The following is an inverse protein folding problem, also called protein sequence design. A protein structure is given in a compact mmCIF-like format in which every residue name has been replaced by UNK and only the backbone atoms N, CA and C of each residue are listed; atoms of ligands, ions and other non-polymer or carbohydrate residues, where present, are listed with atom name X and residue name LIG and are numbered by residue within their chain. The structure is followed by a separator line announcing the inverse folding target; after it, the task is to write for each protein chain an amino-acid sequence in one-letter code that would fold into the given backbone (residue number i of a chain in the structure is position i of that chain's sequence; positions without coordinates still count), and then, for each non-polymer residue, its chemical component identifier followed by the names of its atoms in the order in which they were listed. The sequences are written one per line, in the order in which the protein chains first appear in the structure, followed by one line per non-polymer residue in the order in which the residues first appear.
data_IF_520907761522
#
_entry.id   IF_520907761522
#
_cell.length_a   1.000
_cell.length_b   1.000
_cell.length_c   1.000
_cell.angle_alpha   90.00
_cell.angle_beta   90.00
_cell.angle_gamma   90.00
#
_symmetry.space_group_name_H-M   'P 1'
#
loop_
_entity.id
_entity.type
_entity.pdbx_description
1 polymer ?
#
# COMPACT_ATOMS: atom_id res chain seq x y z
N UNK A 1 -16.90 -10.40 0.56
CA UNK A 1 -17.58 -9.82 -1.06
C UNK A 1 -16.14 -9.93 -1.85
N UNK A 2 -17.01 -9.85 -3.24
CA UNK A 2 -16.20 -9.75 -3.88
C UNK A 2 -16.04 -8.63 -5.19
N UNK A 3 -15.54 -7.59 -5.08
CA UNK A 3 -15.61 -6.20 -5.72
C UNK A 3 -15.81 -6.48 -6.60
N UNK A 4 -14.65 -6.99 -7.29
CA UNK A 4 -14.32 -6.85 -9.12
C UNK A 4 -15.75 -7.72 -9.62
N UNK A 5 -16.23 -9.01 -9.13
CA UNK A 5 -17.75 -9.14 -9.92
C UNK A 5 -18.84 -8.37 -9.38
N UNK A 6 -18.87 -7.86 -8.24
CA UNK A 6 -19.81 -6.50 -8.10
C UNK A 6 -19.65 -5.51 -8.89
N UNK A 7 -18.60 -4.75 -9.15
CA UNK A 7 -18.18 -3.71 -10.16
C UNK A 7 -18.72 -3.90 -11.62
N UNK A 8 -18.33 -5.30 -11.98
CA UNK A 8 -18.22 -5.95 -13.33
C UNK A 8 -19.56 -5.76 -13.53
N UNK A 9 -20.38 -7.03 -12.65
CA UNK A 9 -22.21 -6.95 -12.97
C UNK A 9 -22.76 -5.33 -12.94
N UNK A 10 -22.20 -4.67 -11.90
CA UNK A 10 -22.98 -3.08 -11.82
C UNK A 10 -22.78 -1.88 -13.26
N UNK A 11 -21.40 -2.66 -13.93
CA UNK A 11 -20.83 -1.71 -14.96
C UNK A 11 -21.66 -2.04 -16.21
N UNK A 12 -21.27 -3.48 -16.18
CA UNK A 12 -22.19 -3.96 -17.71
C UNK A 12 -23.45 -3.60 -17.77
N UNK A 13 -24.15 -3.49 -16.60
CA UNK A 13 -25.39 -3.21 -16.86
C UNK A 13 -25.87 -1.76 -17.27
N UNK A 14 -25.20 -0.86 -16.97
CA UNK A 14 -25.02 0.57 -17.06
C UNK A 14 -24.72 1.02 -18.15
N UNK A 15 -23.58 0.10 -18.79
CA UNK A 15 -23.08 0.79 -20.22
C UNK A 15 -23.75 -0.29 -21.34
N UNK A 16 -24.58 -1.53 -21.20
CA UNK A 16 -25.00 -2.15 -21.97
C UNK A 16 -23.67 -3.12 -22.54
N UNK A 17 -23.28 -3.82 -21.73
CA UNK A 17 -22.27 -4.66 -22.48
C UNK A 17 -22.54 -5.72 -22.33
N UNK A 18 -22.27 -6.88 -23.24
CA UNK A 18 -22.72 -8.17 -23.31
C UNK A 18 -22.17 -8.96 -23.03
N UNK A 19 -20.56 -8.48 -22.93
CA UNK A 19 -19.60 -9.55 -22.46
C UNK A 19 -18.70 -8.24 -21.62
N UNK A 20 -18.02 -8.99 -20.77
CA UNK A 20 -17.26 -8.30 -19.61
C UNK A 20 -16.36 -9.39 -19.26
N UNK A 21 -15.13 -8.80 -19.30
CA UNK A 21 -13.99 -9.42 -18.57
C UNK A 21 -13.00 -9.04 -17.25
N UNK A 22 -13.01 -9.88 -16.56
CA UNK A 22 -12.58 -9.38 -14.65
C UNK A 22 -11.27 -9.96 -14.46
N UNK A 23 -10.15 -8.85 -14.57
CA UNK A 23 -8.93 -9.45 -14.17
C UNK A 23 -8.31 -9.51 -12.67
N UNK A 24 -8.50 -11.09 -12.09
CA UNK A 24 -7.86 -10.45 -10.79
C UNK A 24 -6.39 -11.01 -10.87
N UNK A 25 -5.04 -10.01 -10.66
CA UNK A 25 -4.02 -10.32 -10.48
C UNK A 25 -3.51 -10.81 -8.93
N UNK A 26 -4.33 -10.51 -7.87
CA UNK A 26 -3.94 -10.56 -6.61
C UNK A 26 -2.53 -12.03 -6.25
N UNK A 27 -2.86 -12.96 -6.74
CA UNK A 27 -1.87 -14.40 -6.08
C UNK A 27 -1.00 -13.52 -7.75
N UNK A 28 -1.02 -13.41 -8.63
CA UNK A 28 0.03 -12.98 -9.33
C UNK A 28 1.33 -12.36 -8.87
N UNK A 29 0.49 -11.50 -8.48
CA UNK A 29 1.43 -10.03 -7.66
C UNK A 29 1.98 -10.24 -6.37
N UNK A 30 1.44 -11.57 -5.67
CA UNK A 30 1.88 -11.86 -4.27
C UNK A 30 2.75 -12.99 -4.32
N UNK A 31 2.45 -13.70 -5.09
CA UNK A 31 3.48 -15.06 -5.76
C UNK A 31 5.00 -14.63 -6.99
N UNK A 32 4.55 -13.39 -7.41
CA UNK A 32 6.11 -13.25 -8.06
C UNK A 32 7.21 -13.03 -7.52
N UNK A 33 8.51 -13.30 -8.03
CA UNK A 33 10.20 -13.14 -7.49
C UNK A 33 10.03 -11.66 -7.09
N UNK A 34 10.62 -11.21 -6.43
CA UNK A 34 11.22 -10.02 -5.61
C UNK A 34 12.01 -9.75 -6.96
N UNK A 35 11.98 -8.05 -7.55
CA UNK A 35 13.05 -7.22 -8.22
C UNK A 35 13.92 -7.01 -7.58
N UNK A 36 14.82 -6.70 -8.27
CA UNK A 36 16.35 -5.96 -7.56
C UNK A 36 16.40 -5.01 -6.42
N UNK A 37 15.37 -4.00 -6.14
CA UNK A 37 15.12 -2.83 -5.66
C UNK A 37 14.51 -3.55 -4.51
N UNK A 38 13.58 -4.90 -4.29
CA UNK A 38 13.20 -5.46 -3.02
C UNK A 38 14.12 -6.46 -2.79
N UNK A 39 14.86 -7.08 -3.75
CA UNK A 39 15.82 -7.48 -2.89
C UNK A 39 16.79 -6.74 -1.96
N UNK A 40 17.24 -5.81 -2.29
CA UNK A 40 17.73 -4.21 -1.77
C UNK A 40 17.52 -4.41 -0.49
N UNK A 41 15.98 -3.61 -0.84
CA UNK A 41 15.19 -3.35 0.68
C UNK A 41 15.30 -4.46 1.62
N UNK A 42 14.58 -5.93 1.56
CA UNK A 42 14.31 -7.03 2.26
C UNK A 42 16.39 -6.89 2.83
N UNK A 43 16.97 -7.50 2.07
CA UNK A 43 18.14 -7.31 2.57
C UNK A 43 18.96 -6.35 3.97
N UNK A 44 18.55 -5.05 3.27
CA UNK A 44 18.87 -3.63 4.12
C UNK A 44 18.44 -3.75 5.46
N UNK A 45 16.82 -4.16 5.80
CA UNK A 45 15.78 -4.61 6.98
C UNK A 45 16.54 -5.96 7.56
N UNK A 46 16.75 -6.66 7.31
CA UNK A 46 17.49 -7.91 7.77
C UNK A 46 18.71 -7.98 8.40
N UNK A 47 19.73 -7.37 7.65
CA UNK A 47 20.64 -6.91 8.48
C UNK A 47 20.52 -6.22 9.72
N UNK A 48 19.56 -5.43 9.47
CA UNK A 48 19.70 -4.43 10.67
C UNK A 48 18.34 -5.01 11.73
N UNK A 49 17.82 -6.10 11.50
CA UNK A 49 17.13 -6.87 11.68
C UNK A 49 18.04 -7.92 12.91
N UNK A 50 18.78 -7.91 12.88
CA UNK A 50 19.64 -9.19 13.01
C UNK A 50 20.74 -8.32 14.24
N UNK A 51 21.26 -7.24 13.50
CA UNK A 51 21.72 -5.74 14.47
C UNK A 51 21.09 -5.59 15.86
N UNK A 52 19.62 -5.51 15.54
CA UNK A 52 19.03 -4.82 16.98
C UNK A 52 19.18 -6.35 17.60
N UNK A 53 18.93 -7.74 17.32
CA UNK A 53 18.24 -8.50 17.43
C UNK A 53 19.89 -9.02 18.93
N UNK A 54 21.17 -8.58 18.18
CA UNK A 54 21.94 -8.94 19.31
C UNK A 54 22.69 -8.00 19.65
N UNK A 55 21.80 -6.46 19.73
CA UNK A 55 21.58 -5.62 20.99
C UNK A 55 20.45 -5.58 21.96
N UNK A 56 19.76 -6.66 21.53
CA UNK A 56 18.46 -6.80 22.58
C UNK A 56 17.57 -5.73 22.25
N UNK A 57 17.59 -5.25 20.94
CA UNK A 57 16.77 -4.11 21.09
C UNK A 57 15.17 -4.38 20.34
N UNK A 58 13.99 -4.26 20.56
CA UNK A 58 12.44 -5.28 20.59
C UNK A 58 12.26 -3.82 19.34
N UNK A 59 11.73 -4.14 18.72
CA UNK A 59 10.66 -3.34 17.51
C UNK A 59 10.48 -4.23 15.99
N UNK A 60 9.74 -3.32 15.79
CA UNK A 60 9.54 -4.04 14.08
C UNK A 60 10.38 -2.83 13.13
N UNK A 61 11.08 -3.55 12.22
CA UNK A 61 12.16 -2.74 11.37
C UNK A 61 11.35 -2.34 10.13
N UNK A 62 11.89 -1.01 9.61
CA UNK A 62 11.07 -0.02 8.68
C UNK A 62 12.01 1.05 8.59
N UNK A 63 11.23 1.78 7.56
CA UNK A 63 11.63 3.07 7.32
C UNK A 63 10.51 4.13 7.85
N UNK A 64 10.99 4.81 8.99
CA UNK A 64 10.21 5.46 9.91
C UNK A 64 9.45 6.77 9.54
N UNK A 65 8.75 7.09 8.66
CA UNK A 65 8.37 8.02 8.29
C UNK A 65 7.94 9.32 9.19
N UNK A 66 7.34 9.13 10.64
CA UNK A 66 7.48 10.11 11.82
C UNK A 66 8.89 10.31 12.15
N UNK A 67 9.90 10.18 11.64
CA UNK A 67 11.60 9.90 11.24
C UNK A 67 12.01 10.29 10.01
N UNK A 68 11.55 10.62 9.32
CA UNK A 68 12.47 11.36 8.11
C UNK A 68 12.86 10.06 6.95
N UNK A 69 11.75 8.88 7.32
CA UNK A 69 11.97 7.77 6.41
C UNK A 69 13.38 6.90 6.83
N UNK A 70 14.01 6.93 7.89
CA UNK A 70 15.21 6.24 8.05
C UNK A 70 14.28 4.75 9.07
N UNK A 71 15.63 4.18 8.16
CA UNK A 71 15.36 2.67 8.84
C UNK A 71 16.09 2.01 9.93
N UNK A 72 15.17 2.02 10.72
CA UNK A 72 15.22 1.65 12.33
C UNK A 72 14.08 0.33 12.75
N UNK A 73 14.33 0.06 13.93
CA UNK A 73 13.60 -0.79 14.77
C UNK A 73 12.74 0.65 15.38
N UNK A 74 11.22 0.37 15.19
CA UNK A 74 9.77 1.52 15.69
C UNK A 74 9.46 0.44 16.56
N UNK A 75 9.22 1.24 17.63
CA UNK A 75 8.66 0.88 18.70
C UNK A 75 7.45 -0.04 18.51
N UNK A 76 6.77 -0.86 19.14
CA UNK A 76 5.62 -1.64 19.08
C UNK A 76 4.67 -1.01 20.03
N UNK A 77 4.28 0.05 20.62
CA UNK A 77 3.43 0.78 20.92
C UNK A 77 3.01 2.18 19.43
N UNK A 78 3.71 2.30 18.60
CA UNK A 78 3.78 3.18 17.37
C UNK A 78 2.90 2.23 16.60
N UNK A 79 3.41 1.02 16.51
CA UNK A 79 2.75 -0.13 15.40
C UNK A 79 1.38 0.12 15.63
N UNK A 80 0.46 0.77 14.57
CA UNK A 80 -1.13 0.80 14.15
C UNK A 80 -1.62 0.59 13.41
N UNK A 81 -2.93 0.07 12.93
CA UNK A 81 -3.41 -0.14 11.97
C UNK A 81 -4.11 0.76 11.41
N UNK A 82 -4.62 1.03 10.32
CA UNK A 82 -5.64 2.22 10.08
C UNK A 82 -5.17 3.68 9.95
N UNK A 83 -3.96 3.99 9.40
CA UNK A 83 -3.12 5.13 8.92
C UNK A 83 -3.96 5.81 7.79
N UNK A 84 -4.84 6.90 7.23
CA UNK A 84 -5.26 7.72 6.89
C UNK A 84 -4.46 7.87 5.32
N UNK A 85 -4.94 7.27 4.10
CA UNK A 85 -4.28 7.93 2.96
C UNK A 85 -4.54 9.12 2.86
N UNK A 86 -3.10 10.00 2.22
CA UNK A 86 -3.20 11.35 2.21
C UNK A 86 -3.56 11.52 0.80
N UNK A 87 -4.71 12.14 0.46
CA UNK A 87 -5.15 12.39 -0.63
C UNK A 87 -4.60 13.75 -1.36
N UNK A 88 -3.70 14.76 -0.77
CA UNK A 88 -2.68 15.54 -0.97
C UNK A 88 -1.41 15.16 -1.86
N UNK A 89 -1.27 13.74 -1.58
CA UNK A 89 0.05 13.19 -2.30
C UNK A 89 0.05 13.71 -3.77
N UNK A 90 1.32 14.13 -4.52
CA UNK A 90 1.72 14.52 -5.68
C UNK A 90 1.21 13.68 -6.10
N UNK A 91 1.92 12.79 -6.78
CA UNK A 91 1.17 11.70 -7.70
C UNK A 91 0.05 11.11 -7.92
N UNK A 92 -0.92 11.13 -5.94
CA UNK A 92 -2.14 10.81 -6.22
C UNK A 92 -3.48 12.36 -6.87
N UNK A 93 -2.73 13.10 -6.65
CA UNK A 93 -3.01 14.36 -7.11
C UNK A 93 -3.04 14.04 -9.00
N UNK A 94 -2.06 14.43 -9.74
CA UNK A 94 -1.74 14.03 -11.14
C UNK A 94 -2.17 12.44 -11.67
N UNK A 95 -2.64 11.90 -10.84
CA UNK A 95 -3.29 10.52 -11.04
C UNK A 95 -4.89 10.49 -11.69
N UNK A 96 -5.61 11.45 -10.52
CA UNK A 96 -6.86 11.91 -10.97
C UNK A 96 -6.81 12.81 -12.14
N UNK A 97 -5.80 13.66 -11.97
CA UNK A 97 -6.02 14.54 -13.57
C UNK A 97 -5.94 13.85 -14.58
N UNK A 98 -4.91 13.13 -14.77
CA UNK A 98 -4.93 11.94 -15.66
C UNK A 98 -6.00 11.18 -16.56
N UNK A 99 -6.76 10.74 -15.45
CA UNK A 99 -7.98 10.23 -15.96
C UNK A 99 -9.49 10.84 -15.61
N UNK A 100 -9.32 12.01 -15.35
CA UNK A 100 -10.02 13.49 -15.48
C UNK A 100 -11.06 13.03 -14.14
N UNK A 101 -10.35 12.19 -13.17
CA UNK A 101 -11.62 12.26 -12.49
C UNK A 101 -11.38 13.69 -11.13
N UNK A 102 -12.59 14.16 -10.80
CA UNK A 102 -12.45 15.21 -9.96
C UNK A 102 -12.08 14.56 -8.17
N UNK A 103 -11.12 15.61 -8.01
CA UNK A 103 -10.49 15.27 -6.70
C UNK A 103 -11.98 15.68 -5.24
N UNK A 104 -12.11 14.72 -4.81
CA UNK A 104 -13.02 14.64 -3.24
C UNK A 104 -12.51 15.60 -2.23
N UNK A 105 -13.30 16.11 -1.64
CA UNK A 105 -12.98 16.34 -0.30
C UNK A 105 -12.13 15.72 1.32
N UNK A 106 -11.13 16.04 1.49
CA UNK A 106 -10.28 15.65 2.80
C UNK A 106 -11.23 15.42 3.56
N UNK A 107 -11.63 13.90 4.61
CA UNK A 107 -12.47 13.23 5.76
C UNK A 107 -11.96 13.25 6.99
N UNK A 108 -12.09 13.88 7.82
CA UNK A 108 -11.34 13.65 9.22
C UNK A 108 -11.70 11.76 9.22
N UNK A 109 -10.73 11.17 9.29
CA UNK A 109 -11.19 9.91 10.25
C UNK A 109 -11.05 9.68 11.75
N UNK A 110 -11.78 9.14 12.13
CA UNK A 110 -11.74 8.94 13.95
C UNK A 110 -10.88 7.74 14.42
N UNK A 111 -9.88 7.62 13.63
CA UNK A 111 -8.64 6.62 13.47
C UNK A 111 -7.35 7.05 13.10
#
# INVERSE_FOLDING_TARGET
VNPGKWFGEQFAQMIGSEKTLIQKSGYFARAAPANLEDLRLIKSCVDLAVECAMRREPGVIGHDEDRGGVLRAIEFPRIKGGKPFDIDTPWFTELLAAIGQPKGKKVATSH
#
